data_IF_149582770281
#
_entry.id   IF_149582770281
#
_cell.length_a   1.000
_cell.length_b   1.000
_cell.length_c   1.000
_cell.angle_alpha   90.00
_cell.angle_beta   90.00
_cell.angle_gamma   90.00
#
_symmetry.space_group_name_H-M   'P 1'
#
loop_
_entity.id
_entity.type
_entity.pdbx_description
1 polymer ?
#
# COMPACT_ATOMS: atom_id res chain seq x y z
N UNK A 1 5.82 -25.65 -33.94
CA UNK A 1 5.28 -24.60 -34.00
C UNK A 1 5.32 -24.14 -32.68
N UNK A 2 5.24 -23.30 -31.91
CA UNK A 2 4.59 -22.45 -30.48
C UNK A 2 3.50 -22.46 -30.83
N UNK A 3 2.61 -23.07 -29.25
CA UNK A 3 1.14 -22.63 -29.86
C UNK A 3 0.45 -21.76 -29.85
N UNK A 4 -0.32 -21.58 -30.46
CA UNK A 4 -1.07 -20.53 -31.22
C UNK A 4 -2.15 -19.75 -30.12
N UNK A 5 -1.97 -19.55 -28.58
CA UNK A 5 -2.36 -19.74 -27.45
C UNK A 5 -2.22 -18.89 -26.66
N UNK A 6 -0.41 -17.68 -26.54
CA UNK A 6 -0.34 -17.06 -26.17
C UNK A 6 -1.07 -15.43 -26.41
N UNK A 7 -1.99 -15.05 -25.66
CA UNK A 7 -2.49 -14.43 -25.58
C UNK A 7 -1.43 -13.13 -25.06
N UNK A 8 -1.24 -11.89 -25.66
CA UNK A 8 -0.31 -10.87 -25.58
C UNK A 8 -1.38 -10.17 -24.80
N UNK A 9 -0.48 -10.09 -23.23
CA UNK A 9 -1.01 -8.92 -22.13
C UNK A 9 -0.99 -7.77 -22.16
N UNK A 10 -2.03 -7.02 -22.39
CA UNK A 10 -2.40 -5.71 -22.45
C UNK A 10 -1.97 -5.32 -21.31
N UNK A 11 -1.68 -3.42 -21.13
CA UNK A 11 -1.69 -2.63 -20.41
C UNK A 11 -2.77 -2.94 -18.89
N UNK A 12 -3.40 -3.22 -19.78
CA UNK A 12 -5.18 -3.03 -19.04
C UNK A 12 -5.14 -4.69 -17.80
N UNK A 13 -4.78 -5.49 -18.98
CA UNK A 13 -4.13 -7.00 -18.18
C UNK A 13 -2.87 -6.83 -16.90
N UNK A 14 -1.98 -5.56 -17.37
CA UNK A 14 -0.98 -5.74 -16.73
C UNK A 14 -1.46 -4.79 -14.93
N UNK A 15 -2.38 -3.98 -15.12
CA UNK A 15 -3.01 -3.20 -13.80
C UNK A 15 -3.66 -4.60 -13.45
N UNK A 16 -4.82 -5.45 -13.56
CA UNK A 16 -5.07 -6.39 -12.97
C UNK A 16 -4.44 -7.19 -12.58
N UNK A 17 -3.42 -7.77 -13.11
CA UNK A 17 -2.07 -8.39 -12.74
C UNK A 17 -1.51 -8.29 -11.40
N UNK A 18 -1.04 -6.90 -11.49
CA UNK A 18 -0.31 -6.14 -10.61
C UNK A 18 -1.29 -6.58 -9.47
N UNK A 19 -1.90 -5.85 -9.07
CA UNK A 19 -3.60 -5.47 -8.02
C UNK A 19 -3.72 -7.17 -8.02
N UNK A 20 -3.78 -8.04 -8.45
CA UNK A 20 -4.25 -9.60 -8.24
C UNK A 20 -2.78 -10.16 -7.12
N UNK A 21 -1.45 -9.80 -7.91
CA UNK A 21 -0.28 -9.65 -7.04
C UNK A 21 -0.36 -9.40 -5.53
N UNK A 22 -0.44 -8.18 -5.52
CA UNK A 22 -0.54 -7.17 -4.21
C UNK A 22 -1.62 -7.85 -3.51
N UNK A 23 -2.48 -8.19 -3.65
CA UNK A 23 -3.62 -8.45 -2.92
C UNK A 23 -3.55 -10.30 -2.47
N UNK A 24 -2.66 -10.85 -3.59
CA UNK A 24 -2.38 -12.10 -3.32
C UNK A 24 -1.17 -12.22 -1.97
N UNK A 25 -0.42 -11.25 -1.84
CA UNK A 25 0.89 -10.75 -0.95
C UNK A 25 0.14 -10.69 -0.08
N UNK A 26 -0.81 -9.81 0.19
CA UNK A 26 -1.71 -9.33 1.33
C UNK A 26 -1.97 -10.94 2.24
N UNK A 27 -2.65 -11.41 1.32
CA UNK A 27 -3.27 -12.73 2.04
C UNK A 27 -2.15 -13.74 2.67
N UNK A 28 -1.13 -13.57 1.42
CA UNK A 28 0.12 -15.01 2.21
C UNK A 28 1.12 -14.36 3.73
N UNK A 29 0.58 -13.16 3.78
CA UNK A 29 1.42 -12.50 4.88
C UNK A 29 0.22 -12.10 6.15
N UNK A 30 -1.28 -13.19 5.57
CA UNK A 30 -2.10 -12.93 6.49
C UNK A 30 -2.52 -11.35 6.88
N UNK A 31 -2.40 -10.67 5.86
CA UNK A 31 -2.93 -9.67 6.00
C UNK A 31 -4.49 -9.48 5.13
N UNK A 32 -5.32 -8.08 5.52
CA UNK A 32 -6.56 -8.09 5.01
C UNK A 32 -6.32 -7.21 3.44
N UNK A 33 -6.37 -7.59 2.27
CA UNK A 33 -6.17 -6.80 1.38
C UNK A 33 -6.40 -5.49 1.14
N UNK A 34 -7.99 -5.25 1.89
CA UNK A 34 -8.63 -4.09 2.33
C UNK A 34 -7.87 -3.15 2.97
N UNK A 35 -7.07 -3.44 3.91
CA UNK A 35 -6.04 -3.04 5.03
C UNK A 35 -4.44 -2.38 4.31
N UNK A 36 -4.60 -3.08 3.55
CA UNK A 36 -3.08 -2.50 2.44
C UNK A 36 -2.77 -0.73 2.47
N UNK A 37 -3.75 -0.16 2.38
CA UNK A 37 -3.66 1.83 2.42
C UNK A 37 -4.73 2.02 3.38
N UNK A 38 -4.09 2.83 4.63
CA UNK A 38 -4.71 3.31 5.47
C UNK A 38 -4.66 4.84 5.40
N UNK A 39 -5.01 5.26 5.91
CA UNK A 39 -4.87 7.28 5.91
C UNK A 39 -5.14 7.63 7.50
N UNK A 40 -4.24 8.28 7.92
CA UNK A 40 -4.42 8.84 8.88
C UNK A 40 -4.02 10.07 9.33
N UNK A 41 -4.51 10.66 10.41
CA UNK A 41 -3.91 12.41 10.97
C UNK A 41 -2.78 12.09 11.99
N UNK A 42 -1.97 13.11 11.42
CA UNK A 42 -0.65 13.27 12.15
C UNK A 42 -0.60 14.21 13.10
N UNK A 43 -2.15 14.29 14.04
CA UNK A 43 -2.53 14.35 15.27
C UNK A 43 -2.58 13.22 16.44
N UNK A 44 -3.01 11.96 15.10
CA UNK A 44 -3.18 10.64 16.38
C UNK A 44 -2.12 9.62 16.41
N UNK A 45 -1.16 10.41 16.61
CA UNK A 45 0.13 9.85 17.04
C UNK A 45 -0.18 8.38 17.88
N UNK A 46 -1.31 8.04 18.59
CA UNK A 46 -1.73 6.63 19.26
C UNK A 46 -2.21 5.92 18.00
N UNK A 47 -3.16 6.07 17.50
CA UNK A 47 -4.00 5.14 16.04
C UNK A 47 -2.70 4.74 15.16
N UNK A 48 -1.62 5.55 14.84
CA UNK A 48 -0.86 4.98 14.17
C UNK A 48 0.25 4.61 14.63
N UNK A 49 0.43 4.51 15.65
CA UNK A 49 1.31 3.77 16.50
C UNK A 49 0.62 2.25 16.61
N UNK A 50 -0.11 2.02 16.91
CA UNK A 50 -1.20 1.03 17.02
C UNK A 50 -1.43 0.26 15.55
N UNK A 51 -2.03 1.14 14.80
CA UNK A 51 -1.88 0.55 13.33
C UNK A 51 -0.79 0.10 12.53
N UNK A 52 0.37 0.95 12.94
CA UNK A 52 1.80 -0.14 12.60
C UNK A 52 1.75 -1.27 13.38
N UNK A 53 1.66 -1.48 14.31
CA UNK A 53 2.09 -2.37 15.48
C UNK A 53 1.04 -3.72 15.33
N UNK A 54 0.10 -3.20 15.05
CA UNK A 54 -1.52 -4.51 14.43
C UNK A 54 -0.90 -4.97 12.97
N UNK A 55 -0.14 -4.46 11.84
CA UNK A 55 0.08 -4.17 10.49
C UNK A 55 1.00 -5.11 10.27
N UNK A 56 0.68 -6.64 9.17
CA UNK A 56 2.31 -7.09 8.93
C UNK A 56 2.60 -6.43 7.56
N UNK A 57 1.47 -6.22 6.78
CA UNK A 57 2.05 -5.33 5.37
C UNK A 57 0.86 -4.37 5.09
N UNK A 58 1.33 -3.20 4.94
CA UNK A 58 0.64 -1.86 4.79
C UNK A 58 1.05 -0.27 4.33
N UNK A 59 0.36 0.29 3.59
CA UNK A 59 0.69 1.66 2.84
C UNK A 59 -0.30 2.33 3.75
N UNK A 60 0.71 3.54 4.43
CA UNK A 60 0.24 4.53 5.38
C UNK A 60 0.00 5.82 5.28
N UNK A 61 -0.89 6.43 4.82
CA UNK A 61 -1.15 7.98 4.30
C UNK A 61 -0.83 8.51 5.36
N UNK A 62 -0.46 9.45 5.83
CA UNK A 62 -0.32 10.16 6.88
C UNK A 62 -0.88 12.17 6.71
N UNK A 63 -1.74 12.48 6.84
CA UNK A 63 -2.27 13.89 6.48
C UNK A 63 -2.03 14.79 7.80
N UNK A 64 -1.58 16.26 7.02
CA UNK A 64 -1.92 17.23 7.89
C UNK A 64 -2.89 17.72 8.47
N UNK A 65 -3.07 17.49 10.10
CA UNK A 65 -4.42 17.75 10.87
C UNK A 65 -5.20 18.98 10.13
N UNK A 66 -6.97 18.23 9.85
CA UNK A 66 -7.30 19.51 9.08
C UNK A 66 -6.97 19.98 7.91
N UNK A 67 -6.31 19.28 7.14
CA UNK A 67 -5.61 19.50 6.00
C UNK A 67 -5.88 18.50 4.77
N UNK A 68 -5.54 18.83 3.42
CA UNK A 68 -5.30 18.00 2.17
C UNK A 68 -3.84 17.84 1.86
N UNK A 69 -3.67 18.06 2.85
CA UNK A 69 -1.90 18.08 2.47
C UNK A 69 -1.30 16.43 2.89
N UNK A 70 -0.33 15.98 2.31
CA UNK A 70 0.24 14.65 2.27
C UNK A 70 1.18 15.00 3.28
N UNK A 71 1.64 14.99 4.61
CA UNK A 71 2.77 14.60 5.43
C UNK A 71 3.74 14.04 4.99
N UNK A 72 3.30 12.67 5.44
CA UNK A 72 3.89 11.52 5.03
C UNK A 72 3.60 10.13 4.15
N UNK A 73 4.12 8.99 3.38
CA UNK A 73 3.78 8.02 3.19
C UNK A 73 4.89 6.91 3.77
N UNK A 74 4.07 6.35 4.63
CA UNK A 74 5.29 5.23 5.39
C UNK A 74 4.67 3.36 4.44
N UNK A 75 5.63 2.87 4.23
CA UNK A 75 5.73 1.52 4.19
C UNK A 75 5.69 0.61 5.56
N UNK A 76 4.82 -0.57 5.88
CA UNK A 76 5.22 -0.62 7.28
C UNK A 76 5.07 -2.25 6.51
N UNK A 77 6.08 -3.32 7.28
CA UNK A 77 6.43 -4.43 7.47
C UNK A 77 6.36 -4.99 8.94
N UNK A 78 5.72 -5.85 9.23
CA UNK A 78 5.74 -6.98 10.26
C UNK A 78 5.76 -6.20 11.61
N UNK A 79 4.83 -5.40 11.50
CA UNK A 79 4.83 -4.32 12.83
C UNK A 79 5.43 -3.19 12.51
N UNK A 80 6.24 -2.88 11.96
CA UNK A 80 7.52 -1.79 11.48
C UNK A 80 7.22 -0.80 10.57
N UNK A 81 7.44 0.26 10.54
CA UNK A 81 7.68 1.10 9.41
C UNK A 81 8.95 1.09 8.47
N UNK A 82 9.25 0.52 8.00
CA UNK A 82 10.36 0.37 6.86
C UNK A 82 10.88 1.17 6.10
N UNK A 83 10.03 2.16 5.47
CA UNK A 83 9.90 3.40 4.68
C UNK A 83 9.01 4.36 5.20
N UNK A 84 9.83 5.74 5.26
CA UNK A 84 9.31 6.67 6.14
C UNK A 84 9.70 7.99 5.04
N UNK A 85 9.08 9.35 5.30
CA UNK A 85 9.61 10.49 4.76
C UNK A 85 9.27 9.93 3.08
N UNK A 86 8.55 9.26 2.32
CA UNK A 86 8.16 8.91 0.96
C UNK A 86 7.25 10.35 0.17
N UNK A 87 8.02 10.48 -1.02
CA UNK A 87 7.07 11.60 -1.58
C UNK A 87 6.27 10.95 -2.36
N UNK A 88 4.63 11.83 -2.23
CA UNK A 88 4.16 11.36 -3.62
C UNK A 88 3.97 11.56 -4.69
N UNK A 89 4.27 10.76 -5.71
CA UNK A 89 4.71 10.83 -7.14
C UNK A 89 3.79 11.25 -8.13
N UNK A 90 2.82 11.81 -7.41
CA UNK A 90 1.70 12.08 -8.05
C UNK A 90 2.06 14.08 -8.51
N UNK A 91 2.86 14.48 -8.33
CA UNK A 91 3.56 15.47 -8.52
C UNK A 91 4.85 16.25 -9.33
N UNK A 92 4.59 14.90 -10.71
CA UNK A 92 5.81 14.77 -11.61
C UNK A 92 5.16 15.31 -13.16
#
# INVERSE_FOLDING_TARGET
>A
SFPSSVRQITSEDTEVVRELIIKGLCVYLHEDPAHLFMEYESEDYAAIQDGIGDTTVGIFLIRQNGGSEVEDILVVLEGQAILVDLPSVGVA
#
